data_IF_761707862891
#
_entry.id   IF_761707862891
#
_cell.length_a   1.000
_cell.length_b   1.000
_cell.length_c   1.000
_cell.angle_alpha   90.00
_cell.angle_beta   90.00
_cell.angle_gamma   90.00
#
_symmetry.space_group_name_H-M   'P 1'
#
loop_
_entity.id
_entity.type
_entity.pdbx_description
1 polymer ?
#
# COMPACT_ATOMS: atom_id res chain seq x y z
N UNK A 1 9.37 -3.06 -17.29
CA UNK A 1 8.89 -3.47 -15.65
C UNK A 1 9.92 -2.43 -14.96
N UNK A 2 9.23 -1.88 -13.51
CA UNK A 2 9.75 -0.79 -13.05
C UNK A 2 10.65 -1.41 -12.02
N UNK A 3 11.91 -1.56 -12.45
CA UNK A 3 13.06 -1.89 -11.67
C UNK A 3 13.62 -1.17 -11.14
N UNK A 4 14.07 -0.09 -11.37
CA UNK A 4 14.99 1.06 -10.98
C UNK A 4 14.56 1.54 -9.66
N UNK A 5 15.21 1.77 -8.66
CA UNK A 5 14.45 2.47 -7.55
C UNK A 5 15.08 4.06 -7.46
N UNK A 6 15.65 4.17 -8.31
CA UNK A 6 16.18 6.31 -8.32
C UNK A 6 15.06 6.38 -9.76
N UNK A 7 14.26 5.57 -10.55
CA UNK A 7 13.45 6.37 -11.00
C UNK A 7 12.14 6.38 -10.25
N UNK A 8 11.36 7.89 -10.28
CA UNK A 8 9.56 7.94 -10.01
C UNK A 8 9.00 7.23 -10.81
N UNK A 9 7.80 6.40 -10.39
CA UNK A 9 6.86 5.66 -11.51
C UNK A 9 5.42 5.67 -10.79
N UNK A 10 4.80 5.65 -12.19
CA UNK A 10 3.21 6.75 -12.13
C UNK A 10 2.31 4.73 -12.86
N UNK A 11 1.85 4.40 -12.09
CA UNK A 11 1.03 3.24 -12.68
C UNK A 11 -0.73 3.71 -12.44
N UNK A 12 -1.58 4.23 -13.50
CA UNK A 12 -3.01 4.28 -13.07
C UNK A 12 -3.37 3.41 -14.04
N UNK A 13 -4.74 3.27 -13.27
CA UNK A 13 -5.92 2.24 -13.38
C UNK A 13 -5.74 1.44 -14.57
N UNK A 14 -5.42 2.24 -15.70
CA UNK A 14 -5.68 1.74 -17.16
C UNK A 14 -4.32 1.52 -17.97
N UNK A 15 -3.09 1.37 -17.06
CA UNK A 15 -2.26 0.92 -17.35
C UNK A 15 -1.67 -0.25 -16.84
N UNK A 16 -2.64 -0.65 -15.91
CA UNK A 16 -2.48 -2.00 -15.30
C UNK A 16 -2.37 -3.42 -16.42
N UNK A 17 -1.17 -4.34 -16.48
CA UNK A 17 -1.05 -5.21 -17.17
C UNK A 17 -1.39 -6.33 -16.74
N UNK A 18 -2.46 -7.08 -16.30
CA UNK A 18 -3.58 -8.02 -15.52
C UNK A 18 -3.15 -9.72 -16.68
N UNK A 19 -2.01 -10.42 -15.27
CA UNK A 19 -1.65 -11.78 -15.68
C UNK A 19 -2.47 -12.46 -15.24
N UNK A 20 -3.73 -13.51 -15.91
CA UNK A 20 -5.22 -13.89 -15.51
C UNK A 20 -4.26 -15.64 -15.32
N UNK A 21 -4.36 -16.14 -13.86
CA UNK A 21 -4.60 -17.38 -13.39
C UNK A 21 -6.21 -18.01 -13.79
N UNK A 22 -6.54 -19.27 -13.05
CA UNK A 22 -7.47 -19.61 -12.61
C UNK A 22 -8.73 -19.20 -11.95
N UNK A 23 -7.74 -18.69 -10.56
CA UNK A 23 -8.65 -18.48 -9.56
C UNK A 23 -8.19 -16.71 -9.36
N UNK A 24 -7.22 -16.09 -9.90
CA UNK A 24 -6.76 -15.06 -9.82
C UNK A 24 -5.85 -14.03 -10.99
N UNK A 25 -6.18 -12.92 -10.77
CA UNK A 25 -5.20 -12.14 -11.81
C UNK A 25 -4.06 -10.72 -11.30
N UNK A 26 -3.00 -10.96 -11.51
CA UNK A 26 -1.65 -10.18 -11.16
C UNK A 26 -1.76 -9.31 -12.12
N UNK A 27 -1.46 -7.87 -11.27
CA UNK A 27 -0.65 -6.85 -11.95
C UNK A 27 0.51 -6.48 -11.32
N UNK A 28 1.71 -6.53 -11.61
CA UNK A 28 2.86 -6.51 -11.65
C UNK A 28 3.18 -4.40 -11.49
N UNK A 29 3.67 -4.26 -10.32
CA UNK A 29 3.96 -2.62 -10.13
C UNK A 29 5.50 -2.52 -10.33
N UNK A 30 6.37 -2.99 -9.73
CA UNK A 30 7.58 -3.39 -9.80
C UNK A 30 8.22 -4.44 -9.21
N UNK A 31 9.40 -4.66 -9.85
CA UNK A 31 10.15 -5.70 -9.24
C UNK A 31 11.47 -5.17 -8.80
N UNK A 32 12.18 -4.75 -7.53
CA UNK A 32 13.53 -4.64 -7.37
C UNK A 32 14.31 -6.22 -6.76
N UNK A 33 14.21 -5.98 -5.77
CA UNK A 33 15.00 -6.46 -4.59
C UNK A 33 13.70 -7.26 -3.71
N UNK A 34 12.46 -6.44 -4.03
CA UNK A 34 10.98 -6.57 -3.27
C UNK A 34 10.93 -6.95 -4.56
N UNK A 35 9.38 -7.12 -4.58
CA UNK A 35 8.19 -6.82 -5.35
C UNK A 35 6.42 -6.21 -4.98
N UNK A 36 5.89 -5.43 -5.73
CA UNK A 36 5.01 -4.88 -5.48
C UNK A 36 4.15 -5.30 -6.81
N UNK A 37 2.73 -5.73 -6.52
CA UNK A 37 1.48 -5.76 -7.24
C UNK A 37 0.46 -5.85 -6.81
N UNK A 38 -0.50 -5.48 -7.22
CA UNK A 38 -2.26 -5.65 -7.18
C UNK A 38 -2.22 -7.10 -7.65
N UNK A 39 -3.68 -7.94 -6.73
CA UNK A 39 -3.64 -9.35 -7.05
C UNK A 39 -5.27 -9.57 -6.86
N UNK A 40 -5.96 -9.52 -7.73
CA UNK A 40 -7.66 -9.46 -7.66
C UNK A 40 -7.86 -11.57 -7.55
N UNK A 41 -8.53 -11.91 -6.66
CA UNK A 41 -8.66 -13.16 -6.03
C UNK A 41 -10.53 -13.62 -6.14
N UNK A 42 -10.82 -14.68 -6.91
CA UNK A 42 -12.08 -15.00 -7.30
C UNK A 42 -12.94 -15.07 -5.66
N UNK A 43 -13.86 -15.23 -5.76
CA UNK A 43 -14.95 -15.70 -4.57
C UNK A 43 -13.89 -16.94 -3.51
N UNK A 44 -14.34 -17.06 -2.38
CA UNK A 44 -14.41 -17.97 -1.62
C UNK A 44 -12.66 -19.25 -2.29
N UNK A 45 -11.83 -18.48 -2.33
CA UNK A 45 -10.68 -19.05 -2.66
C UNK A 45 -9.46 -18.70 -1.80
N UNK A 46 -8.98 -19.92 -1.47
CA UNK A 46 -7.77 -19.89 -0.76
C UNK A 46 -6.89 -19.92 -1.49
N UNK A 47 -6.33 -18.33 -0.60
CA UNK A 47 -4.61 -18.06 -0.34
C UNK A 47 -3.79 -19.13 -0.11
N UNK A 48 -2.90 -19.68 -0.71
CA UNK A 48 -1.94 -20.64 0.17
C UNK A 48 -1.40 -20.62 1.24
N UNK A 49 -1.46 -21.54 2.32
CA UNK A 49 -0.47 -21.58 3.63
C UNK A 49 0.88 -21.78 2.78
N UNK A 50 1.87 -20.62 3.51
CA UNK A 50 3.13 -20.52 2.36
C UNK A 50 4.01 -20.43 3.89
N UNK A 51 4.76 -20.90 4.05
CA UNK A 51 5.89 -20.62 5.03
C UNK A 51 6.80 -19.10 4.45
N UNK A 52 6.20 -18.02 4.74
CA UNK A 52 7.28 -16.90 3.94
C UNK A 52 8.78 -16.46 4.29
N UNK A 53 9.27 -16.95 2.90
CA UNK A 53 10.81 -16.80 3.13
C UNK A 53 10.89 -15.24 3.32
N UNK A 54 10.50 -14.44 3.32
CA UNK A 54 10.48 -12.86 2.91
C UNK A 54 9.64 -11.92 3.43
N UNK A 55 8.23 -12.47 3.87
CA UNK A 55 7.37 -11.71 4.13
C UNK A 55 6.87 -11.15 3.38
N UNK A 56 5.33 -11.06 3.42
CA UNK A 56 4.37 -10.30 3.08
C UNK A 56 3.43 -9.05 3.43
N UNK A 57 2.83 -8.04 3.06
CA UNK A 57 2.23 -6.99 3.66
C UNK A 57 1.13 -7.41 2.42
N UNK A 58 -0.61 -7.26 3.02
CA UNK A 58 -1.13 -7.26 1.82
C UNK A 58 -1.98 -5.64 3.08
N UNK A 59 -2.72 -4.83 1.62
CA UNK A 59 -3.90 -3.66 1.85
C UNK A 59 -5.00 -4.48 1.23
N UNK A 60 -6.37 -4.71 1.60
CA UNK A 60 -7.25 -4.92 0.87
C UNK A 60 -8.18 -3.96 0.18
N UNK A 61 -8.55 -3.25 -0.95
CA UNK A 61 -8.40 -2.59 -1.65
C UNK A 61 -10.17 -2.61 -1.89
N UNK A 62 -10.49 -4.04 -2.03
CA UNK A 62 -11.90 -3.91 -2.28
C UNK A 62 -12.41 -5.58 -2.21
N UNK A 63 -13.79 -6.11 -1.42
CA UNK A 63 -13.90 -7.38 -0.63
C UNK A 63 -13.45 -7.76 0.51
N UNK A 64 -12.92 -8.78 0.43
CA UNK A 64 -12.24 -9.01 1.93
C UNK A 64 -11.47 -10.33 1.90
N UNK A 65 -11.16 -10.05 3.30
CA UNK A 65 -10.02 -11.64 3.95
C UNK A 65 -10.43 -12.07 4.78
N UNK A 66 -10.97 -13.23 5.30
CA UNK A 66 -10.98 -14.24 6.17
C UNK A 66 -9.63 -14.83 6.35
N UNK A 67 -8.85 -14.41 8.17
CA UNK A 67 -7.87 -14.54 8.70
C UNK A 67 -8.76 -15.39 10.07
N UNK A 68 -8.13 -16.39 10.76
CA UNK A 68 -8.72 -16.82 11.53
C UNK A 68 -10.17 -17.07 12.00
N UNK A 69 -10.78 -17.27 11.04
CA UNK A 69 -12.53 -17.24 11.44
C UNK A 69 -12.54 -15.52 11.53
N UNK A 70 -12.08 -14.91 11.13
CA UNK A 70 -12.28 -13.39 11.48
C UNK A 70 -12.34 -13.00 10.16
N UNK A 71 -13.31 -11.82 9.02
CA UNK A 71 -13.52 -11.01 8.57
C UNK A 71 -13.01 -10.01 8.30
N UNK A 72 -12.36 -9.94 6.92
CA UNK A 72 -11.17 -8.31 7.16
C UNK A 72 -11.39 -7.13 5.79
N UNK A 73 -12.75 -6.07 5.87
CA UNK A 73 -13.10 -6.09 5.27
C UNK A 73 -11.85 -5.18 4.01
N UNK A 74 -12.88 -4.39 3.36
CA UNK A 74 -11.63 -2.89 2.60
C UNK A 74 -10.90 -1.96 3.73
N UNK A 75 -9.76 -1.62 3.12
CA UNK A 75 -9.27 -1.17 4.24
C UNK A 75 -8.33 -1.98 5.08
N UNK A 76 -8.70 -3.13 5.40
CA UNK A 76 -7.84 -3.90 6.37
C UNK A 76 -6.38 -4.20 5.87
N UNK A 77 -5.38 -4.12 6.98
CA UNK A 77 -4.26 -4.21 6.68
C UNK A 77 -3.64 -5.17 7.52
N UNK A 78 -3.00 -6.24 6.70
CA UNK A 78 -1.82 -7.66 7.40
C UNK A 78 -0.38 -6.96 6.91
N UNK A 79 0.45 -7.67 7.95
CA UNK A 79 1.75 -7.76 7.56
C UNK A 79 2.51 -9.19 8.49
N UNK A 80 2.79 -9.62 7.47
CA UNK A 80 3.40 -11.16 7.62
C UNK A 80 4.97 -11.37 7.72
N UNK A 81 5.66 -11.01 8.33
CA UNK A 81 7.29 -11.36 9.00
C UNK A 81 7.87 -12.70 7.77
N UNK A 82 8.78 -12.75 7.73
CA UNK A 82 9.76 -13.99 7.38
C UNK A 82 9.42 -14.87 8.39
N UNK A 83 9.24 -15.86 7.88
CA UNK A 83 9.11 -17.00 8.70
C UNK A 83 7.35 -17.35 9.43
N UNK A 84 7.00 -16.69 8.96
CA UNK A 84 5.09 -16.45 9.56
C UNK A 84 4.47 -17.63 8.49
N UNK A 85 3.44 -18.38 8.78
CA UNK A 85 2.75 -19.36 8.46
C UNK A 85 1.34 -18.58 8.49
N UNK A 86 0.84 -18.21 6.96
CA UNK A 86 -0.70 -17.88 7.32
C UNK A 86 -1.59 -18.50 6.26
N UNK A 87 -2.73 -18.73 6.73
CA UNK A 87 -3.84 -18.98 5.93
C UNK A 87 -4.89 -18.19 5.45
N UNK A 88 -5.58 -17.70 4.59
CA UNK A 88 -6.36 -16.44 4.38
C UNK A 88 -7.33 -17.12 3.28
N UNK A 89 -8.88 -16.86 3.16
CA UNK A 89 -9.72 -16.89 2.55
C UNK A 89 -9.84 -15.47 1.61
N UNK A 90 -9.96 -15.86 0.53
CA UNK A 90 -11.46 -14.25 0.31
C UNK A 90 -12.46 -14.33 0.16
N UNK A 91 -13.42 -13.37 0.67
CA UNK A 91 -14.50 -13.59 1.11
C UNK A 91 -15.51 -13.56 0.03
N UNK A 92 -16.60 -13.68 0.06
CA UNK A 92 -18.03 -14.10 -0.97
C UNK A 92 -17.97 -13.23 -1.82
N UNK A 93 -17.43 -12.05 -2.04
CA UNK A 93 -17.09 -10.93 -3.22
C UNK A 93 -15.92 -11.32 -3.76
N UNK A 94 -15.33 -12.38 -3.57
CA UNK A 94 -13.65 -12.17 -3.68
C UNK A 94 -13.13 -10.85 -2.97
N UNK A 95 -11.77 -10.75 -3.25
CA UNK A 95 -10.35 -9.36 -2.71
C UNK A 95 -10.10 -8.75 -4.25
N UNK A 96 -9.33 -7.57 -4.17
CA UNK A 96 -8.62 -6.92 -4.71
C UNK A 96 -7.70 -6.23 -3.52
N UNK A 97 -6.46 -7.07 -4.04
CA UNK A 97 -5.21 -6.64 -2.47
C UNK A 97 -3.97 -5.59 -2.96
N UNK A 98 -3.57 -4.97 -2.73
CA UNK A 98 -2.08 -4.31 -2.95
C UNK A 98 -1.51 -5.61 -2.05
N UNK A 99 -0.41 -6.24 -2.75
CA UNK A 99 0.96 -7.35 -2.28
C UNK A 99 2.01 -6.49 -2.29
N UNK A 100 2.54 -6.26 -1.05
CA UNK A 100 4.33 -6.91 -1.57
C UNK A 100 5.02 -7.30 -0.37
N UNK A 101 6.09 -7.89 -1.20
CA UNK A 101 6.48 -9.30 -0.59
C UNK A 101 8.32 -9.36 -0.77
N UNK A 102 8.80 -9.65 0.01
CA UNK A 102 10.35 -9.32 -0.07
C UNK A 102 10.84 -8.07 0.88
N UNK A 103 10.53 -7.10 0.96
CA UNK A 103 10.73 -5.89 1.55
C UNK A 103 11.33 -5.97 2.69
N UNK A 104 10.89 -6.91 3.73
CA UNK A 104 10.72 -6.96 5.33
C UNK A 104 12.47 -6.85 5.85
N UNK A 105 12.98 -5.72 6.74
CA UNK A 105 14.05 -6.01 7.36
C UNK A 105 14.81 -6.97 8.02
N UNK A 106 15.71 -7.50 8.53
CA UNK A 106 15.71 -8.54 9.34
C UNK A 106 15.16 -9.20 10.88
N UNK A 107 15.28 -7.55 11.21
CA UNK A 107 14.93 -7.01 12.50
C UNK A 107 13.41 -6.66 12.98
N UNK A 108 12.80 -6.95 12.12
CA UNK A 108 11.24 -6.61 11.74
C UNK A 108 10.33 -7.60 11.76
N UNK A 109 10.04 -8.04 12.98
CA UNK A 109 9.09 -9.42 13.01
C UNK A 109 7.68 -9.08 13.56
N UNK A 110 7.49 -7.92 13.61
CA UNK A 110 5.95 -7.52 13.95
C UNK A 110 4.46 -7.78 12.76
N UNK A 111 4.39 -9.23 13.28
CA UNK A 111 3.05 -9.82 12.90
C UNK A 111 1.86 -8.63 12.84
N UNK A 112 0.95 -7.93 12.06
CA UNK A 112 -0.09 -7.69 12.25
C UNK A 112 -1.46 -8.12 11.33
N UNK A 113 -2.48 -7.36 11.95
CA UNK A 113 -3.75 -7.96 10.73
C UNK A 113 -4.53 -6.84 11.91
N UNK A 114 -5.06 -5.66 11.51
CA UNK A 114 -5.37 -4.41 11.62
C UNK A 114 -6.63 -4.36 9.99
N UNK A 115 -8.01 -3.80 11.63
CA UNK A 115 -9.26 -3.19 10.27
C UNK A 115 -8.85 -2.20 10.34
N UNK A 116 -9.44 -0.82 9.41
CA UNK A 116 -9.62 0.20 9.32
C UNK A 116 -10.74 1.04 10.32
N UNK A 117 -11.65 0.44 10.48
CA UNK A 117 -12.29 1.11 11.33
C UNK A 117 -12.19 0.83 12.90
N UNK A 118 -11.28 -0.11 13.39
CA UNK A 118 -10.88 -0.36 14.75
C UNK A 118 -9.17 0.46 14.78
N UNK A 119 -9.02 1.48 13.84
CA UNK A 119 -7.71 2.34 14.43
C UNK A 119 -8.03 3.67 14.48
N UNK A 120 -7.61 4.55 15.45
CA UNK A 120 -7.96 6.01 15.52
C UNK A 120 -7.19 6.95 14.78
N UNK A 121 -8.30 8.15 14.09
CA UNK A 121 -7.44 9.05 13.10
C UNK A 121 -6.95 10.17 14.23
N UNK A 122 -5.85 10.70 13.58
CA UNK A 122 -5.43 11.60 14.29
C UNK A 122 -5.24 12.83 13.63
N UNK A 123 -4.89 13.78 14.58
CA UNK A 123 -4.76 15.10 13.41
C UNK A 123 -3.09 15.17 12.71
N UNK A 124 -3.37 15.45 11.21
CA UNK A 124 -1.66 15.70 10.70
C UNK A 124 -0.89 16.76 11.09
N UNK A 125 0.21 16.94 10.47
CA UNK A 125 0.62 18.17 10.31
C UNK A 125 0.10 19.39 9.76
N UNK A 126 -0.83 19.51 9.25
CA UNK A 126 -1.54 20.72 8.39
C UNK A 126 -3.02 20.32 8.77
N UNK A 127 -3.47 21.69 8.31
CA UNK A 127 -5.65 21.70 8.84
C UNK A 127 -5.73 21.02 7.46
N UNK A 128 -6.61 20.57 7.73
CA UNK A 128 -7.71 19.32 6.59
C UNK A 128 -6.57 18.13 6.45
N UNK A 129 -5.54 17.36 6.80
CA UNK A 129 -5.02 16.04 7.50
C UNK A 129 -5.60 15.61 8.73
N UNK A 130 -5.61 14.26 8.12
CA UNK A 130 -5.94 13.01 9.24
C UNK A 130 -5.09 12.13 9.01
N UNK A 131 -4.19 11.31 9.80
CA UNK A 131 -3.35 10.09 9.47
C UNK A 131 -3.59 9.13 10.72
N UNK A 132 -3.76 7.92 9.93
CA UNK A 132 -3.63 6.47 10.74
C UNK A 132 -2.55 6.01 10.63
N UNK A 133 -1.98 5.95 11.74
CA UNK A 133 -0.47 5.03 11.71
C UNK A 133 -0.79 3.46 11.74
N UNK A 134 -0.35 2.59 10.87
CA UNK A 134 -0.53 1.43 10.61
C UNK A 134 0.97 0.79 11.14
N UNK A 135 1.99 1.04 10.63
CA UNK A 135 3.29 0.38 10.95
C UNK A 135 4.42 1.63 11.23
N UNK A 136 5.23 1.63 12.23
CA UNK A 136 6.35 2.03 12.16
C UNK A 136 7.49 0.81 12.09
N UNK A 137 8.80 1.09 11.57
CA UNK A 137 10.33 0.22 11.71
C UNK A 137 11.26 0.97 11.08
N UNK A 138 12.47 1.14 12.40
CA UNK A 138 13.66 2.05 12.18
C UNK A 138 12.86 3.19 10.70
N UNK A 139 13.53 3.44 9.62
CA UNK A 139 12.88 4.04 9.08
C UNK A 139 11.39 4.25 8.62
N UNK A 140 11.40 3.49 8.40
CA UNK A 140 9.80 2.83 7.36
C UNK A 140 8.89 3.22 8.14
N UNK A 141 7.87 4.23 7.61
CA UNK A 141 6.30 4.57 8.33
C UNK A 141 5.10 4.11 7.21
N UNK A 142 4.73 3.78 7.86
CA UNK A 142 2.69 3.47 6.96
C UNK A 142 1.65 3.53 7.46
N UNK A 143 0.76 4.66 6.80
CA UNK A 143 -0.40 4.98 7.32
C UNK A 143 -1.26 5.14 6.64
N UNK A 144 -2.36 5.48 6.71
CA UNK A 144 -3.48 6.03 6.02
C UNK A 144 -3.62 6.86 6.03
N UNK A 145 -3.64 8.58 5.12
CA UNK A 145 -3.59 9.68 5.17
C UNK A 145 -5.05 10.50 4.64
N UNK A 146 -5.63 10.93 5.48
CA UNK A 146 -7.17 11.50 4.97
C UNK A 146 -7.07 13.41 4.50
N UNK A 147 -7.03 13.52 3.31
CA UNK A 147 -7.10 14.64 2.97
C UNK A 147 -8.32 15.43 2.76
N UNK A 148 -8.74 16.65 3.35
CA UNK A 148 -9.69 16.88 2.87
C UNK A 148 -9.62 17.87 1.44
N UNK A 149 -11.03 17.81 1.05
CA UNK A 149 -10.54 19.24 -0.10
C UNK A 149 -9.88 20.47 -0.28
N UNK A 150 -9.19 20.95 -0.65
CA UNK A 150 -8.51 22.13 -0.85
C UNK A 150 -7.48 22.16 -0.07
N UNK A 151 -7.00 20.76 0.39
CA UNK A 151 -5.38 20.40 1.42
C UNK A 151 -4.27 20.81 0.54
N UNK A 152 -3.56 21.90 1.02
CA UNK A 152 -1.70 21.83 0.92
C UNK A 152 -1.17 20.96 1.91
N UNK A 153 -0.24 20.78 1.45
CA UNK A 153 1.06 20.66 2.42
C UNK A 153 1.92 20.74 1.92
N UNK A 154 3.47 21.31 2.44
CA UNK A 154 4.29 22.11 2.46
C UNK A 154 5.21 21.15 1.46
N UNK A 155 6.44 22.05 0.71
CA UNK A 155 7.17 21.34 -0.19
C UNK A 155 8.39 20.57 0.96
N UNK A 156 8.37 19.02 0.70
CA UNK A 156 8.93 18.43 1.60
C UNK A 156 9.65 17.31 0.50
N UNK A 157 10.69 16.89 1.16
CA UNK A 157 11.66 15.88 0.70
C UNK A 157 11.43 14.17 1.64
N UNK A 158 11.65 13.28 0.73
CA UNK A 158 11.31 11.79 1.14
C UNK A 158 12.64 11.13 1.08
N UNK A 159 13.61 11.51 2.51
CA UNK A 159 14.97 10.78 2.00
C UNK A 159 15.51 8.99 1.93
N UNK A 160 14.31 8.36 2.13
CA UNK A 160 13.74 6.88 2.01
C UNK A 160 13.07 6.62 0.87
N UNK A 161 12.89 7.44 -0.02
CA UNK A 161 11.93 7.26 -1.09
C UNK A 161 9.98 7.23 -0.24
N UNK A 162 9.06 6.77 -1.17
CA UNK A 162 8.11 7.10 -0.80
C UNK A 162 7.14 6.62 -1.71
N UNK A 163 6.17 5.45 -1.22
CA UNK A 163 5.47 4.51 -2.17
C UNK A 163 3.67 4.98 -1.88
N UNK A 164 2.70 5.17 -2.94
CA UNK A 164 1.54 5.00 -2.64
C UNK A 164 0.55 4.80 -3.30
N UNK A 165 -0.63 4.57 -2.64
CA UNK A 165 -1.62 3.67 -2.98
C UNK A 165 -3.01 5.22 -2.88
N UNK A 166 -3.49 5.48 -3.83
CA UNK A 166 -4.91 6.36 -3.72
C UNK A 166 -6.12 5.81 -3.89
N UNK A 167 -6.62 5.36 -2.37
CA UNK A 167 -7.67 4.87 -1.92
C UNK A 167 -9.14 5.45 -2.22
N UNK A 168 -9.10 7.01 -2.49
CA UNK A 168 -10.09 7.62 -2.82
C UNK A 168 -10.21 8.91 -3.21
N UNK A 169 -10.99 9.38 -4.27
CA UNK A 169 -11.04 11.07 -4.66
C UNK A 169 -9.06 11.20 -5.78
N UNK A 170 -8.74 12.19 -5.54
CA UNK A 170 -7.63 12.77 -6.04
C UNK A 170 -6.48 13.34 -5.59
N UNK A 171 -5.44 12.65 -5.59
CA UNK A 171 -4.47 13.51 -5.08
C UNK A 171 -3.13 14.12 -5.91
N UNK A 172 -3.11 14.85 -5.82
CA UNK A 172 -2.25 15.60 -7.09
C UNK A 172 -0.72 16.61 -6.12
N UNK A 173 0.48 16.82 -6.96
CA UNK A 173 1.72 17.43 -6.74
C UNK A 173 2.04 18.02 -7.83
N UNK A 174 2.82 18.66 -7.95
CA UNK A 174 3.61 19.91 -9.35
C UNK A 174 3.72 18.54 -10.36
N UNK A 175 3.88 17.30 -10.61
CA UNK A 175 3.94 16.54 -11.09
C UNK A 175 2.60 15.88 -12.20
N UNK A 176 1.82 15.84 -11.76
CA UNK A 176 0.43 15.32 -11.99
C UNK A 176 -0.62 15.26 -10.94
N UNK A 177 -1.70 14.52 -11.42
CA UNK A 177 -3.11 14.28 -10.47
C UNK A 177 -3.34 13.08 -11.28
N UNK A 178 -3.55 12.63 -9.72
CA UNK A 178 -3.58 10.86 -9.35
C UNK A 178 -4.62 10.41 -9.04
N UNK A 179 -5.60 9.78 -9.46
CA UNK A 179 -7.11 9.47 -8.93
C UNK A 179 -6.88 8.29 -8.82
N UNK A 180 -7.77 7.87 -7.70
CA UNK A 180 -8.18 6.36 -7.03
C UNK A 180 -7.84 5.57 -8.20
N UNK A 181 -7.22 4.41 -7.73
CA UNK A 181 -5.90 3.49 -7.70
C UNK A 181 -5.32 3.86 -8.31
N UNK A 182 -4.29 4.90 -8.76
CA UNK A 182 -3.06 5.01 -9.31
C UNK A 182 -2.49 4.49 -7.79
N UNK A 183 -1.14 4.08 -8.54
CA UNK A 183 0.20 3.81 -7.46
C UNK A 183 0.82 4.34 -8.11
N UNK A 184 1.64 5.14 -7.15
CA UNK A 184 3.16 5.89 -7.15
C UNK A 184 4.34 5.14 -6.43
N UNK A 185 5.47 5.54 -6.89
CA UNK A 185 6.58 4.97 -6.61
C UNK A 185 7.62 6.10 -6.50
N UNK A 186 7.48 7.13 -5.46
CA UNK A 186 8.92 8.12 -5.32
C UNK A 186 9.89 7.83 -4.99
N UNK A 187 11.05 8.17 -5.70
CA UNK A 187 12.50 8.08 -5.23
C UNK A 187 13.17 8.40 -4.00
N UNK A 188 14.23 7.87 -3.49
CA UNK A 188 14.74 8.64 -2.42
C UNK A 188 15.09 10.02 -3.36
N UNK A 189 15.65 11.00 -1.86
CA UNK A 189 15.02 12.43 -2.07
C UNK A 189 14.29 13.10 -3.00
N UNK A 190 12.88 12.54 -3.25
CA UNK A 190 12.30 12.89 -4.37
C UNK A 190 11.61 13.87 -3.05
N UNK A 191 11.64 15.14 -4.08
CA UNK A 191 11.14 16.19 -3.11
C UNK A 191 9.48 16.65 -4.46
N UNK A 192 8.40 17.19 -4.03
CA UNK A 192 7.17 17.40 -4.20
C UNK A 192 6.36 18.24 -2.62
N UNK A 193 5.35 18.81 -3.61
CA UNK A 193 4.54 19.91 -2.59
C UNK A 193 2.94 19.27 -3.00
N UNK A 194 2.41 18.21 -2.40
CA UNK A 194 0.93 17.46 -2.32
C UNK A 194 -0.25 18.40 -2.10
N UNK A 195 -1.16 17.99 -2.70
CA UNK A 195 -2.18 19.14 -2.83
C UNK A 195 -3.44 17.99 -2.99
N UNK A 196 -4.58 18.34 -2.41
CA UNK A 196 -6.03 18.06 -2.78
C UNK A 196 -6.69 19.38 -3.46
N UNK A 197 -8.13 19.04 -4.28
CA UNK A 197 -8.60 19.78 -4.97
C UNK A 197 -10.13 19.64 -4.02
N UNK A 198 -10.99 19.41 -5.20
CA UNK A 198 -12.75 19.53 -4.51
C UNK A 198 -13.19 18.27 -3.64
N UNK A 199 -12.66 17.14 -4.39
CA UNK A 199 -13.25 15.57 -4.01
C UNK A 199 -12.19 15.01 -2.76
N UNK A 200 -11.20 15.78 -2.08
CA UNK A 200 -9.79 15.69 -1.34
C UNK A 200 -9.61 13.97 -1.65
N UNK A 201 -8.91 13.54 -1.04
CA UNK A 201 -8.21 12.20 -1.37
C UNK A 201 -8.01 11.13 0.56
N UNK A 202 -8.07 10.21 -0.08
CA UNK A 202 -7.84 9.22 0.62
C UNK A 202 -6.58 8.16 0.32
N UNK A 203 -5.51 8.37 0.99
CA UNK A 203 -4.00 7.30 0.59
C UNK A 203 -3.42 6.70 1.63
N UNK A 204 -3.03 5.39 1.15
CA UNK A 204 -2.32 4.39 2.01
C UNK A 204 -0.74 4.92 1.40
N UNK A 205 0.22 5.23 2.34
CA UNK A 205 1.10 6.01 2.05
C UNK A 205 2.63 5.49 2.96
N UNK A 206 3.72 4.60 2.40
CA UNK A 206 4.78 4.26 2.97
C UNK A 206 5.70 4.62 2.57
N UNK A 207 6.54 5.12 3.46
CA UNK A 207 7.80 6.10 3.22
C UNK A 207 9.18 5.48 3.98
N UNK A 208 9.96 5.72 3.73
CA UNK A 208 11.56 5.69 4.36
C UNK A 208 12.31 3.98 4.23
N UNK A 209 11.59 3.17 2.99
CA UNK A 209 11.71 2.02 2.69
C UNK A 209 12.78 1.39 1.40
N UNK A 210 12.62 2.43 0.62
CA UNK A 210 13.44 2.71 -0.52
C UNK A 210 14.99 3.28 -0.13
N UNK A 211 15.49 2.12 0.67
CA UNK A 211 16.92 2.23 1.22
C UNK A 211 17.96 1.81 -0.28
N UNK A 212 19.33 2.24 -1.14
CA UNK A 212 19.55 1.55 -1.50
C UNK A 212 20.37 0.52 -0.44
N UNK A 213 20.15 -1.31 -1.13
CA UNK A 213 20.86 -1.96 -0.33
C UNK A 213 22.42 -1.69 -0.42
N UNK A 214 22.63 -1.44 1.10
CA UNK A 214 24.36 -1.17 1.56
C UNK A 214 25.52 -2.29 1.01
#
# INVERSE_FOLDING_TARGET
>A
MNSDIHQNVVVKPNDLDWQESTTQKKALLDQVSWESSFLRIEPETPIKAATLSEGEEYLILEGSLIFHGKTYPTGSYFRFPPTTTRELLSGPEGALLFLKQGHFTPDDTKELSLKQSDQPWRPGMVNGLSVMPLHQHGTESIAFVKWEPNTQFNPHVHPGGEEIIVLQGTFHDEFGSYPTGTWLRNKPYSKHTPHTEFDGALIYVKTGHLKPLS
#
